data_IF_559764781372
#
_entry.id   IF_559764781372
#
_cell.length_a   1.000
_cell.length_b   1.000
_cell.length_c   1.000
_cell.angle_alpha   90.00
_cell.angle_beta   90.00
_cell.angle_gamma   90.00
#
_symmetry.space_group_name_H-M   'P 1'
#
loop_
_entity.id
_entity.type
_entity.pdbx_description
1 polymer ?
#
# COMPACT_ATOMS: atom_id res chain seq x y z
N UNK A 1 10.74 -21.59 2.81
CA UNK A 1 9.89 -21.20 1.36
C UNK A 1 10.18 -20.97 0.01
N UNK A 2 11.88 -20.62 -0.36
CA UNK A 2 11.82 -20.68 -1.25
C UNK A 2 12.26 -21.83 -2.45
N UNK A 3 12.74 -22.88 -1.83
CA UNK A 3 12.23 -24.47 -2.32
C UNK A 3 11.04 -25.43 -2.62
N UNK A 4 9.47 -24.35 -2.60
CA UNK A 4 8.20 -24.77 -2.61
C UNK A 4 7.74 -24.02 -4.30
N UNK A 5 7.46 -24.73 -5.08
CA UNK A 5 6.52 -24.18 -6.12
C UNK A 5 5.76 -23.28 -5.73
N UNK A 6 6.16 -21.87 -6.67
CA UNK A 6 5.31 -20.52 -7.00
C UNK A 6 4.42 -20.90 -7.12
N UNK A 7 3.20 -20.40 -6.59
CA UNK A 7 1.48 -20.65 -6.55
C UNK A 7 0.98 -18.86 -6.76
N UNK A 8 -0.38 -18.65 -6.58
CA UNK A 8 -1.39 -17.90 -6.39
C UNK A 8 -0.80 -18.22 -4.88
N UNK A 9 -1.50 -16.96 -4.22
CA UNK A 9 -1.68 -17.26 -2.92
C UNK A 9 -3.10 -17.86 -2.19
N UNK A 10 -4.19 -17.96 -3.32
CA UNK A 10 -4.85 -18.51 -3.25
C UNK A 10 -4.85 -19.99 -3.63
N UNK A 11 -4.21 -20.43 -4.56
CA UNK A 11 -3.82 -21.83 -4.33
C UNK A 11 -3.02 -22.47 -3.35
N UNK A 12 -1.93 -21.69 -3.04
CA UNK A 12 -1.32 -22.13 -1.94
C UNK A 12 -1.79 -22.46 -0.40
N UNK A 13 -2.80 -21.57 -0.19
CA UNK A 13 -3.58 -21.74 1.08
C UNK A 13 -4.72 -22.98 1.00
N UNK A 14 -5.51 -23.39 -0.18
CA UNK A 14 -6.10 -24.51 0.04
C UNK A 14 -4.40 -25.65 -0.14
N UNK A 15 -3.58 -25.67 -0.95
CA UNK A 15 -2.50 -26.46 -1.01
C UNK A 15 -1.82 -26.91 0.59
N UNK A 16 -2.09 -26.02 1.11
CA UNK A 16 -1.50 -26.17 3.00
C UNK A 16 -2.31 -27.46 3.80
N UNK A 17 -3.74 -27.60 3.06
CA UNK A 17 -4.30 -28.75 4.16
C UNK A 17 -5.34 -28.34 5.29
N UNK A 18 -5.20 -26.98 5.25
CA UNK A 18 -6.06 -26.49 6.57
C UNK A 18 -7.43 -26.10 6.31
N UNK A 19 -8.08 -26.72 7.45
CA UNK A 19 -9.76 -26.52 7.74
C UNK A 19 -10.22 -25.58 6.98
N UNK A 20 -11.25 -25.48 6.26
CA UNK A 20 -12.16 -24.59 4.82
C UNK A 20 -12.63 -23.45 5.58
N UNK A 21 -13.20 -23.73 7.23
CA UNK A 21 -13.37 -22.42 8.10
C UNK A 21 -12.06 -21.51 8.68
N UNK A 22 -10.89 -21.79 8.72
CA UNK A 22 -9.54 -21.60 9.17
C UNK A 22 -8.94 -20.64 7.49
N UNK A 23 -9.42 -20.84 6.37
CA UNK A 23 -9.16 -20.47 5.37
C UNK A 23 -9.76 -19.40 4.70
N UNK A 24 -11.10 -19.68 5.09
CA UNK A 24 -12.51 -18.66 4.65
C UNK A 24 -12.97 -17.60 5.62
N UNK A 25 -12.78 -18.12 6.84
CA UNK A 25 -13.28 -17.38 8.09
C UNK A 25 -11.80 -16.19 8.49
N UNK A 26 -10.62 -16.91 7.67
CA UNK A 26 -9.58 -15.74 8.61
C UNK A 26 -8.29 -15.41 7.77
N UNK A 27 -7.98 -16.76 7.53
CA UNK A 27 -6.75 -16.44 6.32
C UNK A 27 -6.54 -15.69 5.16
N UNK A 28 -7.51 -15.76 4.22
CA UNK A 28 -8.39 -15.21 3.03
C UNK A 28 -8.21 -14.14 3.28
N UNK A 29 -9.54 -13.58 4.56
CA UNK A 29 -9.92 -11.91 4.53
C UNK A 29 -8.24 -11.09 5.15
N UNK A 30 -7.73 -11.91 6.25
CA UNK A 30 -6.28 -11.14 6.25
C UNK A 30 -5.46 -10.68 5.33
N UNK A 31 -5.13 -12.49 4.20
CA UNK A 31 -4.22 -11.85 3.11
C UNK A 31 -4.63 -11.03 2.24
N UNK A 32 -6.05 -11.01 1.82
CA UNK A 32 -6.71 -9.97 1.35
C UNK A 32 -6.46 -8.58 1.41
N UNK A 33 -6.24 -8.07 2.71
CA UNK A 33 -6.73 -7.04 3.26
C UNK A 33 -4.58 -6.70 3.57
N UNK A 34 -3.74 -7.98 3.96
CA UNK A 34 -2.21 -7.35 3.94
C UNK A 34 -1.63 -7.33 2.24
N UNK A 35 -2.48 -7.83 1.51
CA UNK A 35 -1.48 -7.70 0.01
C UNK A 35 -2.59 -6.91 -1.20
N UNK A 36 -3.47 -6.57 -0.33
CA UNK A 36 -4.44 -5.35 -1.05
C UNK A 36 -4.76 -5.87 -2.36
N UNK A 37 -5.26 -7.66 -2.33
CA UNK A 37 -5.51 -8.18 -3.45
C UNK A 37 -6.59 -9.76 -3.20
N UNK A 38 -7.92 -8.87 -3.57
CA UNK A 38 -8.51 -9.91 -2.95
C UNK A 38 -9.47 -11.07 -3.66
N UNK A 39 -8.78 -11.64 -4.86
CA UNK A 39 -8.67 -12.72 -5.53
C UNK A 39 -7.38 -13.40 -5.12
N UNK A 40 -6.41 -13.03 -4.10
CA UNK A 40 -5.20 -13.59 -3.66
C UNK A 40 -4.71 -14.25 -4.99
N UNK A 41 -4.80 -13.35 -6.09
CA UNK A 41 -3.27 -13.87 -7.47
C UNK A 41 -1.70 -13.77 -7.42
N UNK A 42 -1.30 -12.60 -6.32
CA UNK A 42 -0.48 -12.62 -5.53
C UNK A 42 0.39 -13.72 -5.38
N UNK A 43 1.66 -13.83 -5.63
CA UNK A 43 2.61 -14.87 -5.07
C UNK A 43 2.47 -15.54 -3.57
N UNK A 44 2.68 -16.29 -3.59
CA UNK A 44 2.87 -17.53 -2.73
C UNK A 44 4.04 -17.07 -1.80
N UNK A 45 4.71 -16.70 -1.86
CA UNK A 45 6.06 -16.50 -1.17
C UNK A 45 5.94 -15.16 -0.81
N UNK A 46 5.18 -14.07 -1.44
CA UNK A 46 4.69 -12.67 -1.18
C UNK A 46 3.61 -12.81 0.18
N UNK A 47 3.20 -14.01 -0.12
CA UNK A 47 1.78 -14.24 0.98
C UNK A 47 2.38 -14.54 2.28
N UNK A 48 3.68 -15.51 2.09
CA UNK A 48 4.38 -16.52 3.50
C UNK A 48 4.95 -14.67 4.26
N UNK A 49 5.43 -14.36 3.29
CA UNK A 49 6.29 -12.61 3.59
C UNK A 49 5.05 -12.06 4.66
N UNK A 50 3.98 -11.52 4.11
CA UNK A 50 3.17 -10.72 4.42
C UNK A 50 2.86 -11.11 6.03
N UNK A 51 2.21 -12.66 6.09
CA UNK A 51 1.97 -13.21 7.17
C UNK A 51 2.58 -13.38 8.00
N UNK A 52 4.34 -14.09 7.55
CA UNK A 52 5.11 -13.59 8.75
C UNK A 52 5.48 -12.40 9.11
N UNK A 53 5.58 -11.27 8.52
CA UNK A 53 5.25 -10.08 9.39
C UNK A 53 4.28 -9.36 10.22
N UNK A 54 3.32 -10.06 9.84
CA UNK A 54 1.88 -9.76 10.20
C UNK A 54 2.20 -11.18 11.91
N UNK A 55 2.68 -12.00 11.99
CA UNK A 55 2.73 -13.06 13.03
C UNK A 55 3.79 -12.51 13.73
N UNK A 56 4.99 -11.92 13.49
CA UNK A 56 5.83 -11.39 14.40
C UNK A 56 5.64 -10.06 14.39
N UNK A 57 5.20 -9.29 14.43
CA UNK A 57 4.54 -7.74 14.59
C UNK A 57 3.22 -7.57 14.69
N UNK A 58 3.01 -6.55 15.13
CA UNK A 58 1.35 -5.82 15.22
C UNK A 58 1.65 -5.03 13.39
N UNK A 59 0.00 -5.21 13.31
CA UNK A 59 -0.42 -3.68 12.81
C UNK A 59 -0.01 -2.14 13.26
N UNK A 60 0.81 -1.44 12.57
CA UNK A 60 1.02 0.03 13.52
C UNK A 60 0.70 1.14 12.20
N UNK A 61 0.37 2.42 12.82
CA UNK A 61 0.02 3.75 11.96
C UNK A 61 1.01 4.41 12.59
N UNK A 62 1.61 5.37 12.04
CA UNK A 62 2.38 6.11 12.15
C UNK A 62 1.56 7.52 12.95
N UNK A 63 2.30 7.93 13.77
CA UNK A 63 1.50 9.30 14.82
C UNK A 63 1.38 9.87 14.09
N UNK A 64 0.08 10.91 13.56
CA UNK A 64 0.10 11.73 13.12
C UNK A 64 -0.03 12.24 11.68
N UNK A 65 0.00 10.90 11.21
CA UNK A 65 -0.53 10.43 9.86
C UNK A 65 0.80 10.03 8.97
N UNK A 66 0.05 9.70 7.53
CA UNK A 66 1.39 8.98 6.61
C UNK A 66 2.66 9.60 6.46
N UNK A 67 2.15 11.42 6.40
CA UNK A 67 2.78 12.37 6.42
C UNK A 67 4.25 12.87 6.99
N UNK A 68 3.72 12.33 8.19
CA UNK A 68 4.61 11.90 9.46
C UNK A 68 6.16 11.30 9.16
N UNK A 69 6.01 10.09 8.31
CA UNK A 69 6.89 9.59 8.10
C UNK A 69 8.41 10.56 7.19
N UNK A 70 8.12 10.83 5.61
CA UNK A 70 8.36 11.83 4.73
C UNK A 70 9.00 13.29 5.65
N UNK A 71 8.27 13.61 6.62
CA UNK A 71 8.90 15.49 7.05
C UNK A 71 9.73 14.67 7.71
N UNK A 72 9.47 13.51 8.58
CA UNK A 72 11.07 13.01 9.11
C UNK A 72 12.22 12.55 8.72
N UNK A 73 11.98 12.22 7.09
CA UNK A 73 13.54 12.22 6.21
C UNK A 73 13.85 13.03 5.83
N UNK A 74 12.82 14.01 5.80
CA UNK A 74 13.41 15.39 5.28
C UNK A 74 14.21 16.18 6.15
N UNK A 75 13.51 16.70 7.28
CA UNK A 75 14.88 16.94 8.41
C UNK A 75 16.00 16.66 8.27
N UNK A 76 16.24 15.02 8.41
CA UNK A 76 17.62 14.15 8.34
C UNK A 76 18.11 14.74 7.15
N UNK A 77 17.72 15.84 6.28
CA UNK A 77 18.50 16.18 4.96
C UNK A 77 19.06 17.49 4.91
N UNK A 78 20.38 17.66 4.57
CA UNK A 78 20.86 19.16 4.12
C UNK A 78 19.73 19.93 3.43
N UNK A 79 19.57 22.10 3.75
CA UNK A 79 19.28 22.85 3.54
C UNK A 79 19.35 22.71 1.97
N UNK A 80 18.06 23.04 1.30
CA UNK A 80 18.10 22.56 -0.14
C UNK A 80 18.63 21.26 -1.12
N UNK A 81 18.21 20.23 -0.52
CA UNK A 81 18.50 18.84 -0.92
C UNK A 81 16.98 18.50 -1.46
N UNK A 82 16.17 19.36 -1.51
CA UNK A 82 14.35 18.68 -1.69
C UNK A 82 14.06 20.33 -2.61
N UNK A 83 14.11 19.53 -3.46
CA UNK A 83 12.91 20.39 -4.51
C UNK A 83 11.97 20.31 -5.00
N UNK A 84 10.81 20.92 -4.12
CA UNK A 84 9.53 20.43 -4.87
C UNK A 84 8.94 21.31 -5.76
N UNK A 85 7.94 20.65 -6.59
CA UNK A 85 7.34 21.88 -8.08
C UNK A 85 8.01 21.41 -9.26
N UNK A 86 8.95 20.90 -9.11
CA UNK A 86 10.45 19.92 -10.00
C UNK A 86 9.46 18.71 -10.81
N UNK A 87 9.49 19.01 -11.96
CA UNK A 87 8.55 18.46 -12.90
C UNK A 87 9.79 17.72 -13.75
N UNK A 88 10.61 16.21 -13.84
CA UNK A 88 11.51 15.66 -14.37
C UNK A 88 10.26 15.10 -15.83
N UNK A 89 11.22 15.55 -16.36
CA UNK A 89 10.48 15.24 -17.91
C UNK A 89 11.32 13.72 -18.88
N UNK A 90 12.80 14.20 -18.38
CA UNK A 90 13.76 13.49 -18.80
C UNK A 90 14.98 12.77 -18.36
N UNK A 91 15.85 11.52 -18.34
CA UNK A 91 16.82 11.22 -17.79
C UNK A 91 17.61 10.39 -18.43
N UNK A 92 18.86 10.60 -18.32
CA UNK A 92 20.47 10.25 -18.36
C UNK A 92 21.17 9.78 -17.52
N UNK A 93 22.26 8.89 -17.68
CA UNK A 93 22.82 8.72 -16.41
C UNK A 93 23.75 9.98 -15.83
N UNK A 94 24.09 11.23 -16.35
CA UNK A 94 24.56 12.06 -15.94
C UNK A 94 23.50 13.50 -15.73
N UNK A 95 22.80 13.53 -16.52
CA UNK A 95 21.94 14.72 -15.95
C UNK A 95 20.44 14.22 -16.25
N UNK A 96 19.50 15.55 -15.91
CA UNK A 96 18.15 15.18 -15.53
C UNK A 96 17.10 16.36 -15.80
N UNK A 97 16.94 16.45 -16.99
CA UNK A 97 15.96 17.46 -17.66
C UNK A 97 14.22 17.65 -17.02
N UNK A 98 14.50 18.93 -16.95
CA UNK A 98 13.08 19.22 -16.22
C UNK A 98 12.30 20.06 -17.44
N UNK A 99 10.73 20.32 -17.00
CA UNK A 99 9.90 20.72 -17.99
C UNK A 99 9.85 22.61 -17.73
N UNK A 100 10.32 22.89 -16.75
CA UNK A 100 10.51 24.44 -16.12
C UNK A 100 11.61 24.67 -15.53
N UNK A 101 12.66 24.12 -15.17
CA UNK A 101 13.88 24.20 -14.04
C UNK A 101 15.24 23.99 -14.89
N UNK A 102 15.03 23.94 -16.53
CA UNK A 102 16.23 23.17 -17.15
C UNK A 102 16.86 21.85 -17.53
N UNK A 103 17.90 21.77 -16.61
CA UNK A 103 18.70 20.58 -16.76
C UNK A 103 19.77 20.92 -15.78
N UNK A 104 19.44 19.79 -14.67
CA UNK A 104 20.47 19.49 -13.75
C UNK A 104 21.53 18.70 -14.14
N UNK A 105 22.62 18.27 -14.25
CA UNK A 105 24.09 17.72 -14.20
C UNK A 105 24.47 17.30 -12.60
N UNK A 106 24.63 15.56 -13.16
CA UNK A 106 24.38 14.66 -11.82
C UNK A 106 25.89 13.92 -12.58
N UNK A 107 26.28 12.68 -11.29
CA UNK A 107 27.25 11.31 -11.37
C UNK A 107 26.01 10.11 -12.09
N UNK A 108 25.20 10.16 -11.15
CA UNK A 108 24.30 9.09 -11.46
C UNK A 108 22.80 9.90 -10.98
N UNK A 109 21.64 8.95 -11.59
CA UNK A 109 20.20 9.36 -11.73
C UNK A 109 19.85 8.20 -10.91
N UNK A 110 18.71 8.09 -9.67
CA UNK A 110 18.36 7.30 -9.25
C UNK A 110 16.80 7.34 -9.44
N UNK A 111 16.04 6.94 -10.03
CA UNK A 111 14.52 7.27 -10.35
C UNK A 111 13.69 6.55 -9.46
N UNK A 112 13.06 7.30 -8.27
CA UNK A 112 12.01 6.61 -7.37
C UNK A 112 10.76 6.90 -7.58
N UNK A 113 10.05 7.32 -8.63
CA UNK A 113 9.11 7.69 -9.22
C UNK A 113 7.86 6.03 -8.95
N UNK A 114 6.32 6.44 -9.41
CA UNK A 114 5.90 5.15 -9.16
C UNK A 114 6.40 4.14 -10.11
N UNK A 115 5.49 2.96 -10.69
CA UNK A 115 5.89 2.55 -11.67
C UNK A 115 5.73 3.04 -12.94
N UNK A 116 4.43 3.70 -13.17
CA UNK A 116 4.03 4.10 -14.66
C UNK A 116 5.04 5.38 -14.74
N UNK A 117 4.85 6.34 -14.23
CA UNK A 117 6.06 7.57 -14.50
C UNK A 117 7.94 7.04 -14.45
N UNK A 118 7.68 6.01 -13.93
CA UNK A 118 9.36 5.52 -13.93
C UNK A 118 8.85 4.90 -15.43
N UNK A 119 8.34 3.92 -15.96
CA UNK A 119 8.63 3.50 -17.25
C UNK A 119 8.59 4.87 -18.15
N UNK A 120 7.62 5.77 -18.19
CA UNK A 120 7.69 7.38 -18.83
C UNK A 120 9.43 8.09 -19.03
N UNK A 121 9.85 8.06 -18.22
CA UNK A 121 11.31 8.14 -17.62
C UNK A 121 12.29 6.96 -18.70
N UNK A 122 12.11 5.86 -18.75
CA UNK A 122 12.86 5.02 -18.83
C UNK A 122 12.26 3.87 -19.46
N UNK A 123 12.54 4.37 -20.53
CA UNK A 123 11.03 3.39 -21.42
C UNK A 123 11.90 1.64 -21.79
N UNK A 124 11.16 0.66 -21.58
CA UNK A 124 11.39 -0.47 -21.46
C UNK A 124 11.63 -1.38 -20.08
N UNK A 125 10.77 -0.25 -18.91
CA UNK A 125 10.52 -0.86 -17.85
C UNK A 125 9.32 -1.48 -17.78
N UNK A 126 9.14 -2.24 -17.26
CA UNK A 126 8.43 -3.04 -17.11
C UNK A 126 7.33 -2.51 -16.06
N UNK A 127 6.28 -2.26 -16.76
CA UNK A 127 5.42 -1.65 -15.61
C UNK A 127 4.41 -3.06 -15.13
N UNK A 128 3.72 -3.15 -13.88
CA UNK A 128 3.08 -4.12 -13.20
C UNK A 128 1.63 -3.57 -13.88
N UNK A 129 0.32 -4.49 -13.69
CA UNK A 129 -0.55 -4.58 -13.26
C UNK A 129 -0.83 -3.84 -11.97
N UNK A 130 -1.73 -3.25 -11.51
CA UNK A 130 -2.55 -2.77 -10.13
C UNK A 130 -3.16 -3.16 -9.46
N UNK A 131 -3.74 -3.28 -8.15
CA UNK A 131 -4.96 -3.43 -7.78
C UNK A 131 -5.31 -2.36 -7.40
N UNK A 132 -6.48 -1.48 -7.72
CA UNK A 132 -6.85 -0.20 -7.44
C UNK A 132 -7.58 -0.63 -5.91
N UNK A 133 -7.65 0.38 -4.44
CA UNK A 133 -8.19 0.73 -3.23
C UNK A 133 -8.64 2.08 -3.06
N UNK A 134 -10.29 1.73 -2.59
CA UNK A 134 -10.65 3.09 -2.05
C UNK A 134 -10.29 3.15 -0.69
N UNK A 135 -9.96 4.23 0.17
CA UNK A 135 -10.23 4.51 1.59
C UNK A 135 -11.11 5.28 1.85
N UNK A 136 -12.16 5.05 2.75
CA UNK A 136 -13.04 6.00 3.40
C UNK A 136 -12.72 6.40 4.84
N UNK A 137 -12.87 7.56 5.17
CA UNK A 137 -13.45 8.15 6.50
C UNK A 137 -14.42 8.70 6.85
N UNK A 138 -14.85 8.06 7.45
CA UNK A 138 -16.01 8.72 8.33
C UNK A 138 -15.66 8.92 10.14
N UNK A 139 -16.42 10.13 10.40
CA UNK A 139 -16.42 10.79 11.45
C UNK A 139 -17.42 10.31 12.25
N UNK A 140 -16.86 10.15 13.91
CA UNK A 140 -18.94 9.12 14.33
C UNK A 140 -18.67 10.02 15.90
N UNK A 141 -19.51 10.35 16.88
CA UNK A 141 -19.31 10.56 18.32
C UNK A 141 -19.99 9.32 18.27
N UNK A 142 -20.30 8.25 17.95
CA UNK A 142 -20.35 6.65 19.09
C UNK A 142 -19.88 6.04 18.53
N UNK A 143 -18.65 5.55 18.14
CA UNK A 143 -18.00 4.79 17.93
C UNK A 143 -18.08 3.40 18.39
N UNK A 144 -17.46 2.30 17.51
CA UNK A 144 -18.24 0.98 17.49
C UNK A 144 -17.19 0.44 18.89
N UNK A 145 -17.14 -0.45 19.46
CA UNK A 145 -16.99 -1.13 20.37
C UNK A 145 -15.81 -1.92 20.32
N UNK A 146 -14.88 -1.39 19.17
CA UNK A 146 -13.91 -2.39 18.44
C UNK A 146 -12.78 -2.21 19.27
N UNK A 147 -12.88 -1.22 19.97
CA UNK A 147 -11.12 -1.10 20.65
C UNK A 147 -10.32 -0.72 19.56
N UNK A 148 -8.61 -1.18 19.75
CA UNK A 148 -7.88 -1.05 18.32
C UNK A 148 -7.98 -1.98 17.33
N UNK A 149 -8.81 -3.32 17.37
CA UNK A 149 -8.70 -3.82 16.52
C UNK A 149 -9.50 -3.77 15.07
N UNK A 150 -8.16 -4.95 14.16
CA UNK A 150 -9.14 -4.54 12.75
C UNK A 150 -10.08 -5.43 12.65
N UNK A 151 -10.84 -4.85 11.71
CA UNK A 151 -12.14 -5.57 11.83
C UNK A 151 -12.22 -6.13 10.36
N UNK A 152 -11.88 -7.37 9.49
CA UNK A 152 -11.95 -8.20 8.50
C UNK A 152 -13.73 -8.86 8.44
N UNK A 153 -13.76 -8.52 6.72
CA UNK A 153 -14.69 -8.87 6.48
C UNK A 153 -14.56 -10.29 6.17
N UNK A 154 -14.70 -11.60 6.59
CA UNK A 154 -14.93 -13.24 6.21
C UNK A 154 -15.88 -13.44 5.45
N UNK A 155 -17.12 -12.68 4.99
CA UNK A 155 -18.40 -13.23 4.64
C UNK A 155 -18.53 -12.49 3.35
N UNK A 156 -17.94 -11.60 2.75
CA UNK A 156 -17.58 -10.57 1.76
C UNK A 156 -19.09 -10.43 1.45
N UNK A 157 -19.34 -10.05 2.24
CA UNK A 157 -21.17 -9.43 2.47
C UNK A 157 -21.09 -8.10 1.90
N UNK A 158 -20.13 -6.95 1.31
CA UNK A 158 -20.28 -5.84 0.91
C UNK A 158 -18.53 -5.45 0.44
N UNK A 159 -18.78 -4.30 -0.13
CA UNK A 159 -17.55 -3.45 -0.38
C UNK A 159 -16.28 -3.32 0.35
N UNK A 160 -16.80 -3.33 1.78
CA UNK A 160 -15.62 -3.12 3.23
C UNK A 160 -14.83 -4.25 2.69
N UNK A 161 -13.42 -4.69 2.69
CA UNK A 161 -12.57 -5.74 3.06
C UNK A 161 -12.00 -5.44 4.33
N UNK A 162 -11.96 -4.30 4.73
CA UNK A 162 -11.49 -3.81 6.24
C UNK A 162 -11.32 -2.64 6.83
N UNK A 163 -11.93 -2.44 8.00
CA UNK A 163 -12.41 -1.28 8.82
C UNK A 163 -11.37 -0.95 10.08
N UNK A 164 -10.87 -0.23 10.49
CA UNK A 164 -10.91 0.10 12.11
C UNK A 164 -11.37 1.68 12.67
N UNK A 165 -11.10 1.89 14.16
CA UNK A 165 -11.85 3.25 14.65
C UNK A 165 -9.74 3.22 14.72
N UNK A 166 -9.15 4.04 13.57
CA UNK A 166 -8.13 4.06 14.05
C UNK A 166 -8.07 5.65 14.62
N UNK A 167 -8.74 6.21 15.10
CA UNK A 167 -8.83 7.49 16.18
C UNK A 167 -8.57 6.90 17.96
N UNK A 168 -8.52 5.39 18.05
CA UNK A 168 -8.43 4.70 19.15
C UNK A 168 -6.77 4.24 19.19
N UNK A 169 -6.31 4.30 18.15
CA UNK A 169 -4.99 3.82 17.75
C UNK A 169 -3.98 5.37 17.96
N UNK A 170 -4.49 6.05 17.48
CA UNK A 170 -3.99 7.76 17.24
C UNK A 170 -4.99 8.94 17.17
N UNK A 171 -5.18 9.36 18.76
CA UNK A 171 -6.51 10.40 18.62
C UNK A 171 -6.12 11.31 17.92
N UNK A 172 -4.97 12.19 17.48
CA UNK A 172 -4.78 13.02 16.47
C UNK A 172 -5.40 13.49 15.01
N UNK A 173 -5.53 11.76 14.52
CA UNK A 173 -6.13 11.91 13.55
C UNK A 173 -7.55 12.43 13.04
N UNK A 174 -8.30 12.19 14.35
CA UNK A 174 -9.97 12.82 14.71
C UNK A 174 -10.27 13.90 14.64
N UNK A 175 -11.31 14.93 14.42
CA UNK A 175 -11.85 16.22 14.82
C UNK A 175 -11.82 15.90 16.31
N UNK A 176 -11.70 16.96 16.89
CA UNK A 176 -11.94 17.36 18.41
C UNK A 176 -13.29 16.71 18.79
N UNK A 177 -13.28 15.54 19.91
CA UNK A 177 -14.43 15.05 20.33
C UNK A 177 -15.08 13.77 19.67
N UNK A 178 -14.43 13.18 18.43
CA UNK A 178 -15.08 12.51 17.65
C UNK A 178 -14.28 11.54 17.40
N UNK A 179 -14.88 10.43 16.83
CA UNK A 179 -13.96 9.40 16.29
C UNK A 179 -13.84 8.97 14.62
N UNK A 180 -12.36 8.94 14.37
CA UNK A 180 -12.04 8.58 13.03
C UNK A 180 -12.21 7.19 12.92
N UNK A 181 -13.38 6.48 12.08
CA UNK A 181 -13.49 4.86 11.41
C UNK A 181 -13.14 5.57 9.83
N UNK A 182 -12.01 4.13 9.86
CA UNK A 182 -11.46 4.37 7.97
C UNK A 182 -11.70 3.07 7.79
N UNK A 183 -12.06 2.62 6.61
CA UNK A 183 -12.55 1.54 6.08
C UNK A 183 -11.78 1.61 4.16
N UNK A 184 -11.55 0.61 3.87
CA UNK A 184 -10.89 -0.31 2.65
C UNK A 184 -11.61 -1.02 1.71
N UNK A 185 -11.95 -0.79 0.68
CA UNK A 185 -12.35 -0.97 -0.40
C UNK A 185 -11.34 -1.72 -1.49
N UNK A 186 -11.21 -3.19 -1.39
CA UNK A 186 -10.63 -3.45 -2.48
C UNK A 186 -10.92 -3.61 -3.78
N UNK A 187 -10.25 -3.22 -4.99
CA UNK A 187 -11.15 -3.27 -6.26
C UNK A 187 -11.58 -2.06 -6.78
N UNK A 188 -12.36 -2.51 -8.18
CA UNK A 188 -13.37 -1.33 -8.03
C UNK A 188 -14.21 -0.69 -7.26
N UNK A 189 -14.41 0.69 -6.83
CA UNK A 189 -15.50 0.95 -6.43
C UNK A 189 -16.67 0.83 -6.52
N UNK A 190 -17.95 0.32 -6.13
CA UNK A 190 -19.45 0.65 -5.96
C UNK A 190 -19.38 2.34 -6.63
N UNK A 191 -20.71 2.19 -7.17
CA UNK A 191 -21.35 3.72 -6.71
C UNK A 191 -21.83 3.63 -6.05
N UNK A 192 -21.90 4.98 -5.73
CA UNK A 192 -22.46 5.63 -4.27
C UNK A 192 -21.07 4.97 -3.15
N UNK A 193 -20.27 5.04 -3.17
CA UNK A 193 -19.12 3.46 -2.45
C UNK A 193 -19.91 4.39 -1.21
N UNK A 194 -19.81 5.72 -0.72
CA UNK A 194 -20.30 6.36 0.51
C UNK A 194 -21.29 5.23 1.39
N UNK A 195 -22.09 5.56 0.81
CA UNK A 195 -23.63 5.34 0.76
C UNK A 195 -23.27 3.43 1.38
N UNK A 196 -22.91 2.91 0.21
CA UNK A 196 -22.56 1.18 -0.02
C UNK A 196 -21.54 1.03 1.13
N UNK A 197 -20.40 1.40 1.60
CA UNK A 197 -19.93 1.42 2.15
C UNK A 197 -20.74 1.53 4.27
N UNK A 198 -21.06 2.78 4.33
CA UNK A 198 -22.41 3.19 5.64
C UNK A 198 -23.07 1.82 6.07
N UNK A 199 -23.69 1.24 4.73
CA UNK A 199 -24.67 0.02 4.84
C UNK A 199 -23.82 -1.29 5.50
N UNK A 200 -23.08 -1.47 4.69
CA UNK A 200 -21.97 -2.23 5.12
C UNK A 200 -21.44 -2.26 6.38
N UNK A 201 -20.93 -1.31 7.15
CA UNK A 201 -20.14 -0.94 8.17
C UNK A 201 -21.49 -0.82 9.50
N UNK A 202 -22.85 -0.85 9.04
CA UNK A 202 -23.48 -0.58 9.92
C UNK A 202 -24.00 -2.37 10.25
N UNK A 203 -23.68 -3.26 9.26
CA UNK A 203 -23.60 -4.72 9.13
C UNK A 203 -22.55 -5.22 10.14
N UNK A 204 -21.32 -5.13 9.71
CA UNK A 204 -20.36 -5.23 10.43
C UNK A 204 -20.10 -5.40 11.94
N UNK A 205 -20.52 -3.72 11.74
CA UNK A 205 -20.13 -3.33 13.58
C UNK A 205 -21.65 -3.40 14.81
N UNK A 206 -22.55 -4.12 13.81
CA UNK A 206 -23.97 -4.06 14.79
C UNK A 206 -24.27 -3.19 15.20
N UNK A 207 -24.30 -1.45 14.32
CA UNK A 207 -24.68 -0.53 14.62
C UNK A 207 -25.26 0.67 13.82
N UNK A 208 -25.62 1.54 14.44
CA UNK A 208 -26.13 2.64 13.50
C UNK A 208 -25.09 3.30 12.91
N UNK A 209 -25.29 3.55 11.10
CA UNK A 209 -23.94 4.44 10.48
C UNK A 209 -24.45 5.83 10.32
N UNK A 210 -26.14 6.44 10.92
CA UNK A 210 -27.20 7.10 9.78
C UNK A 210 -26.05 8.69 10.16
N UNK A 211 -25.72 8.69 11.71
CA UNK A 211 -24.87 9.86 12.29
C UNK A 211 -23.49 10.24 11.81
N UNK A 212 -22.89 9.24 10.88
CA UNK A 212 -21.79 9.24 10.33
C UNK A 212 -21.47 10.28 9.32
N UNK A 213 -20.38 10.97 9.43
CA UNK A 213 -19.82 11.91 8.45
C UNK A 213 -19.07 11.59 7.66
N UNK A 214 -18.95 12.02 6.50
CA UNK A 214 -17.86 11.36 5.61
C UNK A 214 -17.09 12.28 5.87
N UNK A 215 -16.15 11.88 6.17
CA UNK A 215 -14.78 13.34 6.10
C UNK A 215 -14.15 13.22 4.57
N UNK A 216 -14.04 12.30 4.25
CA UNK A 216 -12.95 11.92 2.91
C UNK A 216 -13.47 10.69 1.87
N UNK A 217 -13.21 10.67 1.22
CA UNK A 217 -13.05 9.54 -0.05
C UNK A 217 -12.15 9.71 -0.98
N UNK A 218 -10.80 8.74 -0.76
CA UNK A 218 -9.88 8.50 -1.84
C UNK A 218 -9.60 7.52 -2.63
N UNK A 219 -9.66 7.48 -4.12
CA UNK A 219 -9.62 6.23 -4.56
C UNK A 219 -8.63 6.71 -5.56
N UNK A 220 -7.47 5.38 -5.32
CA UNK A 220 -6.47 5.16 -6.19
C UNK A 220 -6.60 3.87 -6.93
N UNK A 221 -6.87 4.27 -8.14
CA UNK A 221 -7.02 3.19 -9.61
C UNK A 221 -5.39 2.23 -9.46
N UNK A 222 -4.25 2.96 -9.20
CA UNK A 222 -2.90 2.35 -9.44
C UNK A 222 -2.51 2.25 -7.59
N UNK A 223 -2.78 1.67 -6.85
CA UNK A 223 -2.90 1.76 -5.29
C UNK A 223 -1.77 1.01 -5.14
N UNK A 224 -1.37 -0.49 -5.32
CA UNK A 224 -0.80 -1.54 -5.17
C UNK A 224 -0.03 -2.32 -6.47
N UNK A 225 0.87 -2.21 -6.57
CA UNK A 225 1.80 -3.12 -7.67
C UNK A 225 1.49 -4.57 -8.08
N UNK A 226 0.94 -5.13 -8.48
CA UNK A 226 0.57 -6.94 -8.56
C UNK A 226 1.75 -7.35 -8.58
N UNK A 227 1.74 -8.15 -7.57
CA UNK A 227 2.97 -8.94 -7.31
C UNK A 227 2.44 -10.90 -7.86
N UNK A 228 2.12 -10.60 -8.80
CA UNK A 228 1.59 -11.89 -9.76
C UNK A 228 3.01 -13.19 -9.19
N UNK A 229 2.30 -14.66 -9.23
CA UNK A 229 3.10 -15.62 -9.69
C UNK A 229 2.80 -16.03 -10.86
N UNK A 230 4.48 -16.13 -10.91
CA UNK A 230 6.15 -15.98 -10.11
C UNK A 230 6.13 -14.75 -10.08
N UNK A 231 6.91 -14.51 -9.23
CA UNK A 231 7.00 -12.82 -8.71
C UNK A 231 9.04 -12.71 -8.28
N UNK A 232 9.43 -12.15 -8.92
CA UNK A 232 10.91 -11.45 -8.17
C UNK A 232 11.12 -10.83 -7.23
N UNK A 233 10.71 -11.33 -5.66
CA UNK A 233 11.09 -10.08 -4.59
C UNK A 233 12.19 -9.44 -4.64
N UNK A 234 12.95 -9.07 -5.75
CA UNK A 234 14.30 -8.87 -5.45
C UNK A 234 14.54 -7.97 -7.02
N UNK A 235 13.68 -7.44 -7.64
CA UNK A 235 13.97 -7.28 -9.06
C UNK A 235 14.94 -6.47 -8.89
N UNK A 236 16.58 -6.36 -10.30
CA UNK A 236 17.32 -5.47 -10.59
C UNK A 236 17.33 -3.89 -10.05
N UNK A 237 18.41 -3.25 -9.31
CA UNK A 237 18.27 -1.46 -8.96
C UNK A 237 18.62 -1.13 -9.67
N UNK A 238 19.82 -1.48 -10.38
CA UNK A 238 20.88 -0.99 -11.39
C UNK A 238 20.40 -1.47 -13.19
N UNK A 239 20.12 -0.19 -13.83
CA UNK A 239 19.94 -0.57 -15.06
C UNK A 239 21.16 -0.51 -16.00
N UNK A 240 21.68 0.29 -15.45
CA UNK A 240 23.11 0.35 -16.16
C UNK A 240 24.47 1.37 -15.33
N UNK A 241 25.33 1.34 -14.97
CA UNK A 241 26.49 2.05 -15.07
C UNK A 241 26.09 3.76 -14.52
N UNK A 242 25.48 4.26 -13.77
CA UNK A 242 25.03 5.85 -13.01
C UNK A 242 23.38 5.61 -13.94
N UNK A 243 22.43 4.98 -13.78
CA UNK A 243 21.08 4.88 -13.87
C UNK A 243 20.63 3.85 -12.98
N UNK A 244 20.10 3.79 -12.26
CA UNK A 244 19.00 3.17 -11.33
C UNK A 244 17.61 3.82 -10.78
N UNK A 245 16.87 2.31 -9.97
CA UNK A 245 15.28 2.79 -10.07
C UNK A 245 15.09 1.91 -9.02
N UNK A 246 14.19 2.19 -8.13
CA UNK A 246 13.68 2.12 -6.77
C UNK A 246 12.52 2.21 -6.42
N UNK A 247 11.59 2.05 -6.00
CA UNK A 247 10.00 2.05 -5.50
C UNK A 247 9.65 0.62 -5.11
N UNK A 248 8.16 0.73 -4.66
CA UNK A 248 7.30 -0.52 -4.33
C UNK A 248 7.20 -1.18 -5.57
N UNK A 249 7.82 -1.01 -6.62
CA UNK A 249 7.38 -2.14 -8.04
C UNK A 249 8.98 -2.88 -8.11
N UNK A 250 9.65 -2.38 -7.10
CA UNK A 250 10.97 -3.33 -7.35
C UNK A 250 11.40 -4.72 -6.81
N UNK A 251 10.61 -4.87 -5.48
CA UNK A 251 10.99 -5.56 -4.18
C UNK A 251 9.39 -6.17 -4.15
N UNK A 252 9.15 -5.98 -2.74
CA UNK A 252 7.56 -5.98 -2.29
C UNK A 252 6.61 -4.86 -2.50
N UNK A 253 5.77 -4.93 -2.82
CA UNK A 253 4.38 -4.20 -2.75
C UNK A 253 4.08 -2.97 -1.78
N UNK A 254 5.23 -2.98 -0.97
CA UNK A 254 4.56 -2.69 0.64
C UNK A 254 5.62 -1.14 1.11
N UNK A 255 5.45 -0.15 1.93
CA UNK A 255 6.31 0.47 2.42
C UNK A 255 7.73 -0.36 2.54
N UNK A 256 7.58 -0.97 3.40
CA UNK A 256 8.98 -1.58 3.98
C UNK A 256 9.75 -1.89 2.20
N UNK A 257 9.20 -2.84 1.42
CA UNK A 257 10.04 -2.99 0.32
C UNK A 257 10.19 -1.39 -0.49
N UNK A 258 9.59 -0.80 -0.54
CA UNK A 258 9.87 1.00 -1.06
C UNK A 258 11.46 1.03 -0.76
N UNK A 259 11.29 0.67 0.97
CA UNK A 259 12.38 2.06 1.75
C UNK A 259 13.63 0.87 1.35
N UNK A 260 13.21 -0.67 0.93
CA UNK A 260 14.52 -1.57 0.69
C UNK A 260 15.21 -1.42 -0.38
N UNK A 261 14.21 -1.41 -1.56
CA UNK A 261 14.77 -1.41 -3.07
C UNK A 261 15.42 0.07 -2.92
N UNK A 262 15.03 1.32 -2.27
CA UNK A 262 15.96 2.71 -2.54
C UNK A 262 17.04 2.41 -2.03
N UNK A 263 17.25 1.72 -0.08
CA UNK A 263 18.50 1.35 -0.29
C UNK A 263 19.59 0.85 -0.79
N UNK A 264 19.09 -0.54 -1.33
CA UNK A 264 19.65 -1.56 -2.39
C UNK A 264 20.58 -0.33 -3.77
N UNK A 265 19.53 0.72 -3.96
CA UNK A 265 19.65 1.13 -5.33
C UNK A 265 21.12 2.79 -4.81
N UNK A 266 20.69 3.17 -3.36
CA UNK A 266 21.78 3.76 -2.67
C UNK A 266 22.89 2.99 -2.64
N UNK A 267 22.75 1.60 -2.10
CA UNK A 267 24.45 1.03 -2.18
C UNK A 267 25.05 0.49 -3.31
N UNK A 268 24.27 0.23 -4.12
CA UNK A 268 24.37 -0.18 -5.56
C UNK A 268 25.17 1.60 -6.45
N UNK A 269 24.66 2.23 -5.75
CA UNK A 269 25.44 4.12 -6.55
C UNK A 269 26.75 4.28 -6.07
N UNK A 270 26.64 3.81 -4.23
CA UNK A 270 27.81 3.94 -3.56
C UNK A 270 29.38 3.14 -3.89
#
# INVERSE_FOLDING_TARGET
LLARPELTAAQALVARGLPARTIDGFLRPLLAALLCDPDLTTSSRCADLALRAFARGRLCLPEGGAETLPDLLLRGLPPGTVHTGVRVTSVSTTSVTTAEHGEFRCRAVLVATDARSAAELLPGLRVPDFHPVTVVHHATDEPPATGTALLLDADRGGPVAHTAVVSRVDPSRAPAGRALVTSTVLGTPPAQVDTAVRMHLSRLYGTSTNRWETLAVHHAPHAVPAMRAPHDLRRPVRLLAGLYVCGDHRDTSTVQGALYSGRRAATALL
#
